data_IF_408034763443
#
_entry.id   IF_408034763443
#
_cell.length_a   1.000
_cell.length_b   1.000
_cell.length_c   1.000
_cell.angle_alpha   90.00
_cell.angle_beta   90.00
_cell.angle_gamma   90.00
#
_symmetry.space_group_name_H-M   'P 1'
#
loop_
_entity.id
_entity.type
_entity.pdbx_description
1 polymer ?
#
# COMPACT_ATOMS: atom_id res chain seq x y z
N UNK A 1 5.43 -7.63 -12.60
CA UNK A 1 6.71 -7.87 -11.87
C UNK A 1 6.04 -8.25 -10.57
N UNK A 2 7.07 -9.61 -10.18
CA UNK A 2 6.53 -10.45 -8.90
C UNK A 2 8.04 -10.83 -8.63
N UNK A 3 7.55 -11.03 -7.09
CA UNK A 3 8.46 -11.46 -5.72
C UNK A 3 8.35 -12.17 -5.55
N UNK A 4 9.37 -13.14 -5.25
CA UNK A 4 9.34 -14.48 -4.61
C UNK A 4 9.20 -14.16 -2.97
N UNK A 5 8.20 -13.94 -2.34
CA UNK A 5 7.85 -13.47 -0.85
C UNK A 5 8.26 -14.70 0.10
N UNK A 6 8.24 -15.98 -0.26
CA UNK A 6 9.29 -17.00 0.52
C UNK A 6 10.58 -16.91 1.00
N UNK A 7 11.66 -16.51 -0.44
CA UNK A 7 13.03 -16.14 0.02
C UNK A 7 12.99 -15.07 0.62
N UNK A 8 12.06 -13.79 0.30
CA UNK A 8 12.51 -12.48 1.18
C UNK A 8 12.21 -12.85 3.03
N UNK A 9 11.07 -13.66 3.29
CA UNK A 9 11.01 -13.81 4.40
C UNK A 9 12.10 -14.87 5.01
N UNK A 10 12.42 -15.46 4.18
CA UNK A 10 13.94 -16.63 5.43
C UNK A 10 15.24 -16.11 5.00
N UNK A 11 15.26 -14.84 4.62
CA UNK A 11 16.66 -14.11 5.01
C UNK A 11 15.98 -12.83 5.86
N UNK A 12 14.75 -13.01 6.31
CA UNK A 12 14.31 -12.18 7.61
C UNK A 12 14.42 -10.92 7.20
N UNK A 13 14.02 -10.32 5.81
CA UNK A 13 13.59 -9.20 5.32
C UNK A 13 12.48 -9.01 5.42
N UNK A 14 12.07 -7.93 5.70
CA UNK A 14 10.49 -6.58 6.00
C UNK A 14 9.74 -7.00 4.79
N UNK A 15 8.56 -8.00 4.68
CA UNK A 15 7.69 -7.73 3.59
C UNK A 15 6.77 -6.90 3.49
N UNK A 16 6.54 -6.41 5.03
CA UNK A 16 5.53 -4.91 5.27
C UNK A 16 5.56 -3.60 3.96
N UNK A 17 4.41 -3.50 3.31
CA UNK A 17 5.10 -2.59 1.94
C UNK A 17 4.09 -1.52 2.05
N UNK A 18 4.77 -0.45 2.25
CA UNK A 18 3.94 0.75 2.41
C UNK A 18 3.27 1.55 1.18
N UNK A 19 2.66 1.81 1.11
CA UNK A 19 1.53 2.82 -0.09
C UNK A 19 1.58 3.85 0.42
N UNK A 20 2.46 5.34 -0.47
CA UNK A 20 2.18 6.74 -0.41
C UNK A 20 1.79 7.40 -1.33
N UNK A 21 0.98 8.18 -1.19
CA UNK A 21 1.05 9.44 -1.60
C UNK A 21 2.38 10.61 -1.75
N UNK A 22 3.38 10.96 -2.67
CA UNK A 22 3.70 11.82 -2.01
C UNK A 22 3.74 13.03 -2.47
N UNK A 23 2.53 13.58 -3.29
CA UNK A 23 2.40 14.50 -3.82
C UNK A 23 0.94 14.99 -3.15
N UNK A 24 0.85 15.20 -1.93
CA UNK A 24 0.30 15.87 -0.96
C UNK A 24 -0.35 17.24 -0.85
N UNK A 25 0.62 17.86 -1.41
CA UNK A 25 -0.01 19.26 -2.15
C UNK A 25 -0.70 19.61 -2.67
N UNK A 26 -1.28 18.88 -3.69
CA UNK A 26 -2.61 18.32 -4.65
C UNK A 26 -2.71 17.22 -4.31
N UNK A 27 -3.26 16.18 -3.70
CA UNK A 27 -4.09 15.20 -3.79
C UNK A 27 -3.92 15.02 -1.76
N UNK A 28 -5.43 14.26 -1.16
CA UNK A 28 -5.57 14.26 -0.33
C UNK A 28 -5.32 12.53 -0.23
N UNK A 29 -5.29 11.88 0.95
CA UNK A 29 -6.26 10.62 0.95
C UNK A 29 -7.46 10.83 1.77
N UNK A 30 -8.45 9.91 1.01
CA UNK A 30 -10.27 10.03 1.44
C UNK A 30 -9.63 8.30 1.63
N UNK A 31 -10.20 8.22 2.87
CA UNK A 31 -10.74 7.12 3.66
C UNK A 31 -11.85 7.01 4.31
N UNK A 32 -12.50 5.81 3.94
CA UNK A 32 -13.96 5.72 4.84
C UNK A 32 -13.77 4.59 5.75
N UNK A 33 -12.99 4.89 7.09
CA UNK A 33 -12.78 4.10 8.41
C UNK A 33 -11.12 4.13 8.39
N UNK A 34 -11.02 2.31 8.65
CA UNK A 34 -9.43 2.23 8.48
C UNK A 34 -8.52 2.22 7.57
N UNK A 35 -7.18 1.76 7.71
CA UNK A 35 -6.89 1.40 6.69
C UNK A 35 -6.74 -0.02 6.67
N UNK A 36 -7.18 -1.04 5.41
CA UNK A 36 -6.53 -1.76 5.28
C UNK A 36 -5.65 -2.63 5.73
N UNK A 37 -5.46 -3.59 6.48
CA UNK A 37 -3.94 -4.30 6.53
C UNK A 37 -3.55 -5.33 6.05
N UNK A 38 -4.41 -5.93 5.33
CA UNK A 38 -4.31 -6.88 4.30
C UNK A 38 -5.21 -6.86 3.05
N UNK A 39 -5.23 -6.76 1.71
CA UNK A 39 -6.09 -6.76 0.55
C UNK A 39 -5.16 -8.10 -0.57
N UNK A 40 -6.10 -7.88 -1.33
CA UNK A 40 -6.03 -8.90 -2.42
C UNK A 40 -5.27 -7.89 -3.52
N UNK A 41 -4.43 -8.67 -4.40
CA UNK A 41 -3.59 -7.66 -5.69
C UNK A 41 -4.96 -7.63 -6.52
N UNK A 42 -5.07 -6.11 -6.91
CA UNK A 42 -5.97 -5.66 -7.88
C UNK A 42 -7.09 -5.43 -6.94
N UNK A 43 -7.11 -5.17 -5.61
CA UNK A 43 -8.53 -4.57 -5.27
C UNK A 43 -8.13 -3.27 -4.75
N UNK A 44 -9.01 -2.22 -4.48
CA UNK A 44 -8.67 -0.93 -3.96
C UNK A 44 -8.35 -0.87 -2.82
N UNK A 45 -7.18 -0.17 -2.41
CA UNK A 45 -6.33 0.22 -1.23
C UNK A 45 -7.23 1.73 -0.89
N UNK A 46 -6.75 2.47 -1.55
CA UNK A 46 -7.26 4.31 -1.12
C UNK A 46 -7.28 4.50 -2.51
N UNK A 47 -8.35 5.67 -2.38
CA UNK A 47 -8.65 6.68 -3.30
C UNK A 47 -8.16 8.14 -2.80
N UNK A 48 -7.25 8.56 -3.97
CA UNK A 48 -6.61 10.10 -3.93
C UNK A 48 -7.71 10.91 -4.45
N UNK A 49 -7.88 11.56 -3.36
CA UNK A 49 -8.68 13.32 -4.21
C UNK A 49 -7.99 14.20 -4.23
N UNK A 50 -8.07 15.28 -5.46
CA UNK A 50 -7.41 16.25 -6.03
C UNK A 50 -8.23 17.38 -4.97
N UNK A 51 -7.66 18.15 -4.69
CA UNK A 51 -7.45 19.78 -3.75
C UNK A 51 -7.72 20.76 -5.02
#
# INVERSE_FOLDING_TARGET
>A
MSFDIEIIKDVGLVTETPVIITNQDAYIETITGTHSTTIQAGEALMVATRI
#
